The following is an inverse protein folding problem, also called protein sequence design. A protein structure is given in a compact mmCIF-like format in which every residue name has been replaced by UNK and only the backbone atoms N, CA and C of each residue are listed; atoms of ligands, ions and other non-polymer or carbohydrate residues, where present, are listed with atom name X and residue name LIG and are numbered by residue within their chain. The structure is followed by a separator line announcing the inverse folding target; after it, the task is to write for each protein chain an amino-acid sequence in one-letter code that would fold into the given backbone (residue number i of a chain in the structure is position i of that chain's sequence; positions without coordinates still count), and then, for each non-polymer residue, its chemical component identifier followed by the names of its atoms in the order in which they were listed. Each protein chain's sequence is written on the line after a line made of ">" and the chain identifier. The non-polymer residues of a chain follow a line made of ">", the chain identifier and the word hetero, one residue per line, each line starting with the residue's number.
data_IF_751243680355
#
_entry.id   IF_751243680355
#
_cell.length_a   1.000
_cell.length_b   1.000
_cell.length_c   1.000
_cell.angle_alpha   90.00
_cell.angle_beta   90.00
_cell.angle_gamma   90.00
#
_symmetry.space_group_name_H-M   'P 1'
#
loop_
_entity.id
_entity.type
_entity.pdbx_description
1 polymer ?
#
# COMPACT_ATOMS: atom_id res chain seq x y z
N UNK A 1 -33.75 5.24 0.50
CA UNK A 1 -33.45 5.83 -0.39
C UNK A 1 -31.69 5.22 -1.25
N UNK A 2 -31.89 5.45 -2.60
CA UNK A 2 -30.77 4.25 -3.38
C UNK A 2 -29.34 4.79 -3.09
N UNK A 3 -28.20 4.23 -2.72
CA UNK A 3 -27.12 4.69 -2.83
C UNK A 3 -26.72 4.39 -4.16
N UNK A 4 -25.52 5.19 -4.84
CA UNK A 4 -24.54 5.30 -5.66
C UNK A 4 -23.15 5.00 -5.22
N UNK A 5 -22.16 4.66 -5.60
CA UNK A 5 -20.93 4.75 -5.66
C UNK A 5 -20.17 5.32 -7.25
N UNK A 6 -19.28 6.24 -7.31
CA UNK A 6 -18.62 6.64 -8.17
C UNK A 6 -16.98 7.33 -7.57
N UNK A 7 -16.49 7.82 -8.44
CA UNK A 7 -15.39 8.37 -8.59
C UNK A 7 -15.02 9.75 -9.37
N UNK A 8 -14.10 10.53 -8.72
CA UNK A 8 -14.15 11.91 -9.02
C UNK A 8 -13.25 12.22 -9.71
N UNK A 9 -13.35 12.26 -11.45
CA UNK A 9 -12.43 12.04 -12.77
C UNK A 9 -12.66 14.06 -13.12
N UNK A 10 -11.78 14.63 -12.75
CA UNK A 10 -11.18 16.25 -13.76
C UNK A 10 -12.91 16.97 -13.00
N UNK A 11 -13.30 17.17 -11.47
CA UNK A 11 -14.33 17.73 -10.82
C UNK A 11 -15.96 17.13 -10.96
N UNK A 12 -16.10 16.12 -12.10
CA UNK A 12 -16.77 15.53 -12.16
C UNK A 12 -17.07 13.85 -11.20
N UNK A 13 -18.36 13.92 -11.02
CA UNK A 13 -18.55 12.00 -10.14
C UNK A 13 -18.69 11.86 -11.32
N UNK A 14 -18.37 10.33 -11.75
CA UNK A 14 -18.52 9.45 -12.57
C UNK A 14 -19.03 8.05 -11.70
N UNK A 15 -19.80 7.65 -11.59
CA UNK A 15 -20.93 6.63 -11.26
C UNK A 15 -20.37 5.37 -12.04
N UNK A 16 -19.86 4.39 -11.07
CA UNK A 16 -19.34 3.26 -11.17
C UNK A 16 -20.60 2.18 -11.93
N UNK A 17 -22.11 2.37 -11.51
CA UNK A 17 -23.06 1.81 -12.20
C UNK A 17 -24.12 2.40 -13.43
N UNK A 18 -24.35 2.01 -14.24
CA UNK A 18 -25.20 3.47 -14.82
C UNK A 18 -26.40 3.59 -14.43
N UNK A 19 -26.64 4.22 -13.09
CA UNK A 19 -27.76 5.44 -12.93
C UNK A 19 -28.83 5.98 -13.86
N UNK A 20 -29.73 5.70 -13.82
CA UNK A 20 -30.80 7.04 -14.70
C UNK A 20 -30.88 7.85 -13.86
N UNK A 21 -30.24 9.14 -13.58
CA UNK A 21 -30.34 10.42 -12.38
C UNK A 21 -31.03 10.99 -13.51
N UNK A 22 -32.19 11.70 -13.27
CA UNK A 22 -32.88 12.91 -14.35
C UNK A 22 -32.49 14.13 -13.94
N UNK A 23 -32.09 15.12 -14.38
CA UNK A 23 -31.66 16.32 -14.42
C UNK A 23 -32.26 16.97 -13.21
N UNK A 24 -31.15 17.89 -12.93
CA UNK A 24 -32.22 19.04 -11.92
C UNK A 24 -31.63 18.17 -10.76
N UNK A 25 -31.99 16.70 -10.54
CA UNK A 25 -31.83 15.82 -9.39
C UNK A 25 -30.80 16.03 -8.29
N UNK A 26 -31.29 16.85 -7.19
CA UNK A 26 -30.17 16.94 -5.84
C UNK A 26 -29.98 16.15 -4.88
N UNK A 27 -28.54 15.59 -4.99
CA UNK A 27 -27.45 14.74 -4.52
C UNK A 27 -27.02 15.04 -3.42
N UNK A 28 -26.45 14.25 -2.76
CA UNK A 28 -25.33 14.59 -1.35
C UNK A 28 -24.69 13.56 -1.82
N UNK A 29 -23.33 14.40 -1.56
CA UNK A 29 -22.42 13.70 -1.69
C UNK A 29 -21.22 13.19 -0.71
N UNK A 30 -21.15 12.17 -0.19
CA UNK A 30 -20.51 11.41 0.72
C UNK A 30 -18.87 11.55 0.31
N UNK A 31 -18.15 12.36 0.63
CA UNK A 31 -16.87 11.95 0.50
C UNK A 31 -16.32 10.56 1.39
N UNK A 32 -16.39 9.41 1.07
CA UNK A 32 -15.34 8.49 1.83
C UNK A 32 -13.88 8.73 1.35
N UNK A 33 -13.73 9.06 2.88
CA UNK A 33 -11.89 9.12 3.41
C UNK A 33 -11.69 7.82 2.95
N UNK A 34 -10.54 7.29 1.50
CA UNK A 34 -10.30 6.47 1.19
C UNK A 34 -9.89 5.42 2.83
N UNK A 35 -10.55 4.60 3.22
CA UNK A 35 -10.01 3.80 4.38
C UNK A 35 -8.32 3.36 3.89
N UNK A 36 -7.74 4.21 5.01
CA UNK A 36 -6.06 4.26 3.82
C UNK A 36 -5.85 3.26 3.38
N UNK A 37 -6.14 3.27 1.79
CA UNK A 37 -5.67 2.49 0.85
C UNK A 37 -4.23 2.81 0.94
N UNK A 38 -3.32 2.46 1.60
CA UNK A 38 -2.12 1.68 1.86
C UNK A 38 -2.39 1.04 0.75
N UNK A 39 -1.93 1.24 -0.68
CA UNK A 39 -1.51 0.05 -2.05
C UNK A 39 -1.24 -0.75 -1.31
N UNK A 40 -2.92 -1.78 -1.60
CA UNK A 40 -2.90 -2.72 -0.89
C UNK A 40 -1.55 -3.40 -1.60
N UNK A 41 -0.19 -3.97 -0.43
CA UNK A 41 0.78 -4.75 -0.63
C UNK A 41 1.01 -6.10 -1.13
N UNK A 42 0.25 -6.38 -1.92
CA UNK A 42 -0.43 -7.05 -2.42
C UNK A 42 0.14 -8.07 -3.61
N UNK A 43 0.95 -7.33 -4.02
CA UNK A 43 2.27 -7.53 -5.38
C UNK A 43 3.07 -7.88 -5.04
N UNK A 44 3.78 -7.20 -4.04
CA UNK A 44 5.07 -7.52 -3.85
C UNK A 44 5.73 -7.70 -2.38
N UNK A 45 5.80 -8.72 -1.69
CA UNK A 45 6.00 -9.21 -0.16
C UNK A 45 7.18 -8.47 0.34
N UNK A 46 8.21 -8.27 -0.69
CA UNK A 46 9.43 -7.70 -0.20
C UNK A 46 9.00 -6.08 -0.35
N UNK A 47 8.21 -5.66 -0.43
CA UNK A 47 7.68 -4.36 0.41
C UNK A 47 7.38 -3.75 1.50
N UNK A 48 6.64 -5.12 2.25
CA UNK A 48 6.35 -5.08 3.66
C UNK A 48 7.63 -6.51 4.03
N UNK A 49 8.68 -5.97 4.28
CA UNK A 49 10.13 -6.96 4.94
C UNK A 49 9.21 -6.87 6.59
N UNK A 50 9.08 -5.89 7.15
CA UNK A 50 9.07 -5.84 8.59
C UNK A 50 7.75 -6.37 8.97
N UNK A 51 7.09 -7.16 8.54
CA UNK A 51 5.81 -7.65 8.56
C UNK A 51 6.34 -9.08 8.46
N UNK A 52 6.96 -9.60 7.93
CA UNK A 52 7.63 -11.50 8.11
C UNK A 52 8.90 -11.65 8.03
N UNK A 53 9.91 -10.62 8.08
CA UNK A 53 11.33 -11.06 8.30
C UNK A 53 11.23 -10.88 10.04
N UNK A 54 11.88 -11.99 10.69
CA UNK A 54 13.02 -12.19 11.81
C UNK A 54 13.49 -10.37 12.44
N UNK A 55 13.35 -10.19 13.30
CA UNK A 55 14.36 -9.15 13.87
C UNK A 55 16.03 -9.56 14.24
N UNK A 56 16.64 -8.85 14.00
CA UNK A 56 17.81 -9.22 14.28
C UNK A 56 17.98 -9.16 15.62
N UNK A 57 18.81 -10.13 15.94
CA UNK A 57 18.96 -11.13 17.30
C UNK A 57 20.22 -9.62 17.95
N UNK A 58 20.51 -9.50 19.14
CA UNK A 58 20.98 -8.50 19.66
C UNK A 58 22.52 -8.71 19.64
N UNK A 59 22.93 -9.88 18.49
CA UNK A 59 24.27 -10.72 18.44
C UNK A 59 24.27 -10.41 17.21
N UNK A 60 23.29 -9.50 16.30
CA UNK A 60 23.51 -9.18 14.90
C UNK A 60 24.57 -8.34 14.68
N UNK A 61 25.49 -8.66 13.79
CA UNK A 61 26.92 -7.54 13.18
C UNK A 61 26.00 -6.32 13.03
N UNK A 62 26.45 -5.11 13.34
CA UNK A 62 25.58 -3.96 12.57
C UNK A 62 25.84 -3.94 11.34
N UNK A 63 26.88 -4.09 10.57
CA UNK A 63 27.53 -4.27 9.25
C UNK A 63 27.39 -5.90 8.71
N UNK A 64 26.16 -6.58 8.78
CA UNK A 64 26.02 -7.55 8.70
C UNK A 64 25.75 -7.42 6.92
N UNK A 65 24.67 -6.29 6.99
CA UNK A 65 24.23 -6.34 5.29
C UNK A 65 25.43 -6.07 4.63
N UNK A 66 26.44 -5.38 4.80
CA UNK A 66 27.60 -5.04 4.00
C UNK A 66 28.36 -6.19 3.28
N UNK A 67 28.75 -7.00 4.84
CA UNK A 67 29.43 -8.13 5.11
C UNK A 67 28.76 -9.64 5.11
N UNK A 68 27.53 -9.43 4.54
CA UNK A 68 26.96 -10.93 4.79
C UNK A 68 27.42 -11.99 4.26
N UNK A 69 28.59 -12.23 3.30
CA UNK A 69 29.72 -13.09 2.80
C UNK A 69 30.80 -13.78 3.82
N UNK A 70 30.92 -12.49 4.99
CA UNK A 70 32.33 -12.97 5.46
C UNK A 70 31.83 -13.65 6.82
N UNK A 71 30.23 -13.02 7.06
CA UNK A 71 29.96 -14.18 8.41
C UNK A 71 28.82 -15.45 7.64
N UNK A 72 28.50 -15.92 6.40
CA UNK A 72 27.62 -16.56 5.82
C UNK A 72 28.85 -17.94 5.09
N UNK A 73 30.09 -16.98 4.39
CA UNK A 73 30.44 -18.00 4.27
C UNK A 73 32.07 -18.03 4.57
N UNK A 74 32.68 -17.10 5.35
CA UNK A 74 33.76 -17.03 5.90
C UNK A 74 34.98 -15.96 5.15
N UNK A 75 34.22 -15.37 4.01
CA UNK A 75 34.57 -14.37 2.65
C UNK A 75 35.90 -13.45 3.93
N UNK A 76 36.66 -12.51 2.81
CA UNK A 76 37.36 -11.53 3.29
C UNK A 76 36.06 -10.48 3.37
N UNK A 77 36.72 -9.26 4.71
CA UNK A 77 35.40 -8.51 5.03
C UNK A 77 35.67 -7.24 4.20
N UNK A 78 34.17 -6.80 3.54
CA UNK A 78 34.45 -5.39 2.51
C UNK A 78 34.90 -3.97 3.44
N UNK A 79 36.36 -3.83 3.60
CA UNK A 79 36.57 -2.31 3.96
C UNK A 79 35.78 -1.01 3.75
#
# INVERSE_FOLDING_TARGET
>A
MPRYRGVVRGNVVVLEEKANLPDGMPVLVEVRKANDHKVRSNQDPFLDVDAWAPLPSQDTPTDLARNHDHYLYGCEKNG
#
